data_IF_487139894161
#
_entry.id   IF_487139894161
#
_cell.length_a   1.000
_cell.length_b   1.000
_cell.length_c   1.000
_cell.angle_alpha   90.00
_cell.angle_beta   90.00
_cell.angle_gamma   90.00
#
_symmetry.space_group_name_H-M   'P 1'
#
loop_
_entity.id
_entity.type
_entity.pdbx_description
1 polymer ?
#
# COMPACT_ATOMS: atom_id res chain seq x y z
N UNK A 1 -61.27 13.63 -16.99
CA UNK A 1 -61.26 12.35 -17.80
C UNK A 1 -59.71 12.25 -18.10
N UNK A 2 -59.10 10.93 -17.42
CA UNK A 2 -57.79 10.30 -17.41
C UNK A 2 -56.70 10.61 -18.47
N UNK A 3 -55.25 10.74 -18.05
CA UNK A 3 -54.21 10.04 -18.70
C UNK A 3 -53.70 10.64 -19.92
N UNK A 4 -52.16 10.52 -20.17
CA UNK A 4 -51.11 10.11 -19.45
C UNK A 4 -49.89 10.49 -19.59
N UNK A 5 -49.23 10.47 -18.73
CA UNK A 5 -47.75 10.94 -18.53
C UNK A 5 -46.46 10.38 -19.25
N UNK A 6 -45.90 11.27 -20.17
CA UNK A 6 -44.86 10.56 -20.69
C UNK A 6 -44.07 9.66 -20.49
N UNK A 7 -44.27 8.81 -20.74
CA UNK A 7 -43.12 7.40 -20.24
C UNK A 7 -41.88 7.67 -20.21
N UNK A 8 -41.71 8.10 -19.21
CA UNK A 8 -39.71 8.14 -18.94
C UNK A 8 -39.06 7.62 -20.07
N UNK A 9 -38.46 8.01 -21.10
CA UNK A 9 -37.61 7.50 -21.87
C UNK A 9 -36.30 6.76 -21.14
N UNK A 10 -36.20 5.75 -20.66
CA UNK A 10 -35.41 4.76 -19.86
C UNK A 10 -34.33 4.81 -20.75
N UNK A 11 -33.37 5.58 -20.54
CA UNK A 11 -31.88 6.03 -21.54
C UNK A 11 -31.18 5.06 -21.59
N UNK A 12 -31.20 3.99 -22.68
CA UNK A 12 -30.80 3.06 -23.10
C UNK A 12 -29.19 2.91 -23.14
N UNK A 13 -28.52 3.87 -22.60
CA UNK A 13 -27.13 4.16 -22.29
C UNK A 13 -27.07 3.33 -20.66
N UNK A 14 -28.20 3.25 -20.09
CA UNK A 14 -28.11 3.00 -18.37
C UNK A 14 -27.32 1.41 -18.28
N UNK A 15 -27.87 0.54 -19.11
CA UNK A 15 -27.13 -0.74 -19.03
C UNK A 15 -25.52 -0.67 -19.18
N UNK A 16 -25.10 0.17 -20.37
CA UNK A 16 -23.99 0.63 -20.61
C UNK A 16 -22.96 1.19 -19.86
N UNK A 17 -23.72 2.01 -19.34
CA UNK A 17 -22.86 3.12 -18.13
C UNK A 17 -22.67 2.07 -16.65
N UNK A 18 -23.35 1.00 -16.38
CA UNK A 18 -23.50 0.06 -15.43
C UNK A 18 -22.59 -0.78 -15.94
N UNK A 19 -22.36 -1.34 -17.22
CA UNK A 19 -21.62 -2.53 -17.60
C UNK A 19 -20.08 -1.77 -17.53
N UNK A 20 -19.55 -0.30 -17.93
CA UNK A 20 -18.15 0.19 -18.16
C UNK A 20 -18.25 0.52 -16.07
N UNK A 21 -19.33 1.11 -15.39
CA UNK A 21 -18.39 1.01 -13.71
C UNK A 21 -18.24 -0.44 -13.40
N UNK A 22 -19.36 -1.32 -13.85
CA UNK A 22 -18.64 -2.78 -13.32
C UNK A 22 -17.63 -3.22 -13.79
N UNK A 23 -17.25 -2.95 -15.05
CA UNK A 23 -15.56 -3.35 -15.46
C UNK A 23 -14.64 -2.21 -14.79
N UNK A 24 -14.89 -1.22 -14.50
CA UNK A 24 -13.87 -0.49 -13.65
C UNK A 24 -13.61 -1.16 -12.13
N UNK A 25 -14.67 -1.75 -11.49
CA UNK A 25 -14.71 -2.07 -10.19
C UNK A 25 -13.85 -3.70 -9.97
N UNK A 26 -14.00 -4.32 -11.09
CA UNK A 26 -13.38 -5.38 -11.62
C UNK A 26 -11.90 -5.30 -11.42
N UNK A 27 -11.95 -4.15 -12.55
CA UNK A 27 -10.66 -4.13 -12.77
C UNK A 27 -9.79 -2.87 -11.64
N UNK A 28 -10.14 -2.01 -10.59
CA UNK A 28 -9.78 -1.73 -9.45
C UNK A 28 -9.34 -2.68 -8.54
N UNK A 29 -10.51 -4.04 -8.47
CA UNK A 29 -10.54 -5.27 -7.78
C UNK A 29 -9.30 -6.04 -8.08
N UNK A 30 -8.93 -6.61 -9.50
CA UNK A 30 -7.99 -6.94 -9.89
C UNK A 30 -6.69 -6.62 -9.75
N UNK A 31 -6.29 -5.02 -10.08
CA UNK A 31 -5.76 -4.13 -10.50
C UNK A 31 -4.13 -4.85 -9.86
N UNK A 32 -3.16 -5.18 -11.07
CA UNK A 32 -1.81 -5.88 -10.80
C UNK A 32 -1.07 -4.38 -10.18
N UNK A 33 0.17 -5.36 -9.21
CA UNK A 33 0.93 -4.32 -8.59
C UNK A 33 1.66 -3.22 -9.03
N UNK A 34 1.64 -3.83 -10.57
CA UNK A 34 2.47 -3.28 -11.35
C UNK A 34 2.80 -2.20 -12.41
N UNK A 35 1.00 -2.39 -12.87
CA UNK A 35 -0.07 -1.26 -12.94
C UNK A 35 -0.04 -0.10 -11.75
N UNK A 36 -0.47 -0.27 -10.83
CA UNK A 36 -0.61 0.58 -9.42
C UNK A 36 0.77 1.10 -9.24
N UNK A 37 1.75 0.54 -9.20
CA UNK A 37 3.09 1.25 -9.39
C UNK A 37 3.24 2.08 -10.28
N UNK A 38 3.06 1.62 -11.72
CA UNK A 38 3.10 2.58 -12.74
C UNK A 38 2.41 3.86 -12.35
N UNK A 39 1.72 4.03 -12.02
CA UNK A 39 0.35 5.16 -12.00
C UNK A 39 1.06 6.16 -10.79
N UNK A 40 1.81 6.18 -9.93
CA UNK A 40 2.33 6.30 -9.18
C UNK A 40 3.51 6.92 -8.63
N UNK A 41 4.31 6.18 -9.65
CA UNK A 41 5.81 5.76 -9.76
C UNK A 41 6.40 7.47 -9.87
N UNK A 42 5.64 8.39 -10.64
CA UNK A 42 5.94 9.41 -10.71
C UNK A 42 5.71 10.58 -9.81
N UNK A 43 5.55 10.43 -8.54
CA UNK A 43 4.69 10.75 -7.38
C UNK A 43 5.70 10.30 -6.67
N UNK A 44 6.41 9.29 -6.46
CA UNK A 44 7.72 8.43 -5.68
C UNK A 44 8.87 9.01 -5.75
N UNK A 45 8.91 10.04 -5.84
CA UNK A 45 10.50 10.50 -5.87
C UNK A 45 11.69 9.68 -5.58
N UNK A 46 12.59 9.54 -5.59
CA UNK A 46 13.66 8.44 -5.12
C UNK A 46 13.39 7.12 -4.60
N UNK A 47 11.92 6.86 -4.58
CA UNK A 47 11.57 5.64 -4.39
C UNK A 47 11.65 4.19 -5.58
N UNK A 48 11.97 3.62 -5.77
CA UNK A 48 11.83 2.33 -6.95
C UNK A 48 11.58 1.35 -6.17
N UNK A 49 10.57 0.53 -7.11
CA UNK A 49 10.54 -1.26 -6.62
C UNK A 49 10.58 -1.93 -8.03
N UNK A 50 11.30 -3.28 -7.62
CA UNK A 50 11.67 -4.15 -8.37
C UNK A 50 10.63 -5.42 -8.46
N UNK A 51 10.30 -6.01 -9.21
CA UNK A 51 10.18 -7.48 -9.24
C UNK A 51 8.48 -7.63 -8.68
N UNK A 52 7.49 -6.50 -8.92
CA UNK A 52 6.41 -6.25 -7.96
C UNK A 52 5.82 -7.25 -8.95
N UNK A 53 5.32 -8.19 -8.24
CA UNK A 53 3.98 -9.58 -8.27
C UNK A 53 2.77 -9.16 -7.39
N UNK A 54 1.79 -9.87 -7.73
CA UNK A 54 0.51 -9.92 -7.31
C UNK A 54 -0.24 -8.62 -7.84
N UNK A 55 -1.30 -8.12 -6.58
CA UNK A 55 -2.16 -7.18 -6.78
C UNK A 55 -1.62 -5.99 -6.38
N UNK A 56 -2.55 -4.76 -6.42
CA UNK A 56 -2.55 -3.54 -5.19
C UNK A 56 -3.00 -4.09 -3.94
N UNK A 57 -3.79 -4.73 -3.32
CA UNK A 57 -4.57 -5.35 -2.28
C UNK A 57 -3.26 -6.81 -1.70
N UNK A 58 -2.92 -7.52 -2.52
CA UNK A 58 -1.96 -8.63 -2.09
C UNK A 58 -0.45 -8.47 -2.59
N UNK A 59 0.33 -8.28 -2.68
CA UNK A 59 1.25 -7.74 -3.61
C UNK A 59 3.01 -8.17 -2.77
N UNK A 60 3.86 -8.69 -3.77
CA UNK A 60 5.20 -8.70 -3.60
C UNK A 60 5.80 -7.54 -4.57
N UNK A 61 6.78 -6.84 -3.60
CA UNK A 61 8.27 -6.35 -4.11
C UNK A 61 9.18 -7.28 -4.32
N UNK A 62 10.15 -7.27 -4.97
CA UNK A 62 11.59 -8.69 -4.63
C UNK A 62 12.37 -7.13 -4.14
N UNK A 63 12.51 -6.20 -4.65
CA UNK A 63 13.69 -5.12 -4.16
C UNK A 63 12.81 -4.17 -3.95
N UNK A 64 13.25 -3.40 -2.78
CA UNK A 64 12.56 -1.71 -2.70
C UNK A 64 13.96 -0.92 -2.85
N UNK A 65 13.97 -0.02 -3.38
CA UNK A 65 14.93 0.91 -3.39
C UNK A 65 14.43 2.66 -3.25
N UNK A 66 15.00 2.75 -1.62
CA UNK A 66 15.02 3.81 -1.19
C UNK A 66 15.85 4.86 -1.45
N UNK A 67 16.26 6.09 -2.68
CA UNK A 67 17.29 6.73 -2.75
C UNK A 67 18.71 5.87 -3.32
N UNK A 68 18.24 5.15 -3.86
CA UNK A 68 19.26 3.98 -4.45
C UNK A 68 19.70 3.16 -3.89
N UNK A 69 19.10 2.82 -2.32
CA UNK A 69 19.31 1.97 -1.55
C UNK A 69 18.59 0.79 -1.46
N UNK A 70 18.84 -0.31 -1.49
CA UNK A 70 18.36 -1.73 -1.24
C UNK A 70 17.76 -1.94 0.02
N UNK A 71 16.72 -1.74 0.25
CA UNK A 71 15.64 -2.27 1.28
C UNK A 71 15.50 -3.87 1.60
N UNK A 72 15.55 -4.27 0.29
CA UNK A 72 15.45 -5.93 0.16
C UNK A 72 13.93 -6.11 -0.29
N UNK A 73 12.94 -7.57 0.09
CA UNK A 73 11.93 -7.67 -0.33
C UNK A 73 10.59 -6.76 0.58
N UNK A 74 9.80 -6.55 0.13
CA UNK A 74 8.53 -5.82 0.50
C UNK A 74 7.40 -6.62 0.30
N UNK A 75 7.08 -7.60 1.29
CA UNK A 75 5.31 -8.11 0.71
C UNK A 75 4.15 -6.85 1.96
N UNK A 76 2.80 -6.60 0.97
CA UNK A 76 1.95 -5.74 1.63
C UNK A 76 0.61 -6.24 1.52
N UNK A 77 -0.28 -6.32 2.58
CA UNK A 77 -1.86 -6.76 2.50
C UNK A 77 -2.30 -5.59 2.64
N UNK A 78 -3.26 -4.93 2.02
CA UNK A 78 -4.34 -3.80 2.13
C UNK A 78 -5.45 -4.74 1.95
N UNK A 79 -6.70 -4.27 3.69
CA UNK A 79 -7.40 -4.82 3.52
C UNK A 79 -8.75 -4.18 2.59
N UNK A 80 -8.93 -5.35 1.41
CA UNK A 80 -10.44 -4.80 1.22
C UNK A 80 -12.07 -3.98 1.52
N UNK A 81 -12.19 -5.09 2.66
CA UNK A 81 -13.34 -5.02 3.25
C UNK A 81 -13.37 -3.13 3.89
N UNK A 82 -12.66 -2.98 4.80
CA UNK A 82 -12.52 -1.79 5.44
C UNK A 82 -12.20 -0.95 4.22
N UNK A 83 -11.61 -0.68 3.34
CA UNK A 83 -11.97 0.23 2.29
C UNK A 83 -13.33 0.56 2.28
N UNK A 84 -14.34 -0.23 1.69
CA UNK A 84 -15.55 -0.18 1.50
C UNK A 84 -16.22 0.25 2.78
N UNK A 85 -15.89 0.86 4.03
CA UNK A 85 -16.59 1.15 5.20
C UNK A 85 -15.62 2.32 5.20
N UNK A 86 -14.83 3.04 4.50
CA UNK A 86 -14.05 4.24 4.23
C UNK A 86 -13.02 3.91 5.70
N UNK A 87 -12.69 2.84 6.08
CA UNK A 87 -11.06 2.70 6.93
C UNK A 87 -10.11 1.92 6.01
N UNK A 88 -8.86 2.04 6.18
CA UNK A 88 -7.66 1.92 5.51
C UNK A 88 -7.21 0.99 6.50
N UNK A 89 -6.66 -0.01 6.24
CA UNK A 89 -5.80 -1.20 6.87
C UNK A 89 -4.71 -1.68 5.99
N UNK A 90 -3.47 -1.67 6.23
CA UNK A 90 -2.35 -2.37 5.27
C UNK A 90 -1.62 -2.73 6.28
N UNK A 91 -0.93 -3.68 6.20
CA UNK A 91 -0.12 -4.62 6.91
C UNK A 91 1.11 -4.74 5.95
N UNK A 92 2.07 -4.68 6.43
CA UNK A 92 3.56 -4.48 6.08
C UNK A 92 4.69 -5.04 6.37
N UNK A 93 5.40 -6.17 5.44
CA UNK A 93 6.64 -6.95 5.85
C UNK A 93 7.76 -6.55 4.88
N UNK A 94 9.01 -5.80 5.73
CA UNK A 94 10.03 -5.57 4.69
C UNK A 94 11.32 -6.39 5.32
N UNK A 95 12.03 -7.08 4.23
CA UNK A 95 12.65 -8.26 4.90
C UNK A 95 14.38 -7.93 3.84
N UNK A 96 14.98 -7.64 4.30
CA UNK A 96 16.26 -7.67 3.79
C UNK A 96 17.90 -7.89 4.63
N UNK A 97 18.40 -7.50 4.12
CA UNK A 97 20.25 -7.81 5.05
C UNK A 97 20.27 -7.10 6.25
N UNK A 98 20.73 -7.47 6.96
CA UNK A 98 20.04 -6.85 8.71
C UNK A 98 19.09 -6.39 9.01
N UNK A 99 17.73 -6.74 8.31
CA UNK A 99 16.51 -6.12 8.19
C UNK A 99 15.31 -6.88 8.18
N UNK A 100 14.43 -7.29 9.16
CA UNK A 100 13.39 -8.35 9.12
C UNK A 100 11.90 -6.83 10.06
N UNK A 101 11.14 -6.23 9.55
CA UNK A 101 10.44 -5.39 9.84
C UNK A 101 8.91 -5.95 9.44
N UNK A 102 7.94 -5.76 10.64
CA UNK A 102 6.79 -5.97 10.26
C UNK A 102 5.75 -4.69 11.02
N UNK A 103 4.42 -4.39 10.37
CA UNK A 103 4.01 -2.97 10.81
C UNK A 103 2.20 -3.43 10.14
N UNK A 104 1.79 -2.72 10.94
CA UNK A 104 0.21 -2.32 10.52
C UNK A 104 0.02 -0.94 10.65
N UNK A 105 -0.45 -0.22 9.27
CA UNK A 105 -0.80 0.77 9.05
C UNK A 105 -3.00 1.24 9.18
N UNK A 106 -3.09 2.09 10.00
CA UNK A 106 -4.41 2.07 9.85
C UNK A 106 -4.91 3.50 9.81
N UNK A 107 -5.94 3.72 9.04
CA UNK A 107 -6.51 5.01 8.66
C UNK A 107 -7.78 4.96 9.10
N UNK A 108 -8.23 5.46 10.21
CA UNK A 108 -10.08 5.92 10.49
C UNK A 108 -10.61 7.09 9.48
N UNK A 109 -11.92 7.46 9.43
CA UNK A 109 -12.37 7.84 9.14
C UNK A 109 -12.05 9.09 9.60
N UNK A 110 -11.58 9.58 10.02
CA UNK A 110 -11.07 10.98 11.06
C UNK A 110 -9.52 10.96 10.29
N UNK A 111 -9.36 10.71 9.39
CA UNK A 111 -8.14 10.53 8.58
C UNK A 111 -6.84 10.52 9.09
N UNK A 112 -7.17 9.82 10.57
CA UNK A 112 -5.70 10.20 11.50
C UNK A 112 -5.00 8.96 10.55
N UNK A 113 -3.42 8.95 10.25
CA UNK A 113 -2.89 7.49 10.03
C UNK A 113 -2.30 7.22 11.28
N UNK A 114 -2.78 6.04 11.85
CA UNK A 114 -2.08 5.40 12.62
C UNK A 114 -1.39 3.67 12.51
N UNK A 115 0.01 4.63 12.83
CA UNK A 115 0.84 3.10 12.78
C UNK A 115 0.70 2.21 14.40
N UNK A 116 0.46 1.00 13.69
CA UNK A 116 0.28 0.04 15.36
C UNK A 116 1.29 -1.18 14.90
N UNK A 117 1.44 -1.52 15.81
CA UNK A 117 2.11 -3.22 16.08
C UNK A 117 3.05 -3.25 14.63
N UNK A 118 4.27 -1.93 15.16
CA UNK A 118 5.45 -2.30 14.25
C UNK A 118 6.11 -3.17 15.09
N UNK A 119 6.81 -4.03 14.84
CA UNK A 119 8.05 -5.09 15.53
C UNK A 119 8.95 -5.67 14.28
N UNK A 120 10.17 -5.98 15.18
CA UNK A 120 11.43 -6.33 14.17
C UNK A 120 12.07 -6.41 14.30
N UNK A 121 13.44 -7.07 14.07
CA UNK A 121 14.81 -6.60 14.15
C UNK A 121 15.78 -5.52 13.05
N UNK A 122 16.54 -5.15 13.00
CA UNK A 122 16.88 -4.33 12.13
C UNK A 122 18.33 -3.86 12.97
N UNK A 123 20.10 -4.58 12.15
CA UNK A 123 21.18 -4.50 12.37
C UNK A 123 21.22 -3.04 12.86
N UNK A 124 22.11 -2.60 13.88
CA UNK A 124 22.14 -1.27 14.69
C UNK A 124 22.99 -0.45 13.55
N UNK A 125 23.73 -1.10 12.51
CA UNK A 125 24.57 -0.34 11.89
C UNK A 125 23.54 0.32 10.70
N UNK A 126 22.62 0.71 10.47
CA UNK A 126 20.93 1.21 10.11
C UNK A 126 21.03 2.00 10.91
N UNK A 127 21.39 2.20 11.71
CA UNK A 127 21.15 3.67 12.68
C UNK A 127 22.35 4.74 12.47
N UNK A 128 23.32 4.42 12.32
CA UNK A 128 24.51 5.33 12.13
C UNK A 128 24.53 6.45 11.05
N UNK A 129 24.05 6.35 10.11
CA UNK A 129 23.35 7.62 9.58
C UNK A 129 22.42 8.22 9.69
N UNK A 130 21.39 7.70 10.17
CA UNK A 130 19.88 8.34 11.10
C UNK A 130 20.39 9.19 12.12
N UNK A 131 21.56 8.89 12.98
CA UNK A 131 21.73 9.59 13.70
C UNK A 131 22.48 10.78 14.03
N UNK A 132 23.51 10.60 12.85
CA UNK A 132 24.42 11.35 12.03
C UNK A 132 25.39 11.53 12.95
N UNK A 133 26.11 10.01 13.93
CA UNK A 133 27.63 9.78 14.21
C UNK A 133 28.32 9.06 13.45
N UNK A 134 28.95 9.30 12.28
CA UNK A 134 29.79 8.81 11.05
C UNK A 134 31.37 7.66 12.32
N UNK A 135 31.37 8.23 13.55
CA UNK A 135 32.62 7.55 13.74
C UNK A 135 31.87 6.42 14.97
N UNK A 136 30.26 6.14 14.97
CA UNK A 136 29.74 4.73 15.88
C UNK A 136 29.35 4.00 14.67
N UNK A 137 30.06 2.34 14.61
CA UNK A 137 29.51 1.71 14.46
C UNK A 137 28.73 0.71 15.19
N UNK A 138 27.33 1.32 15.81
CA UNK A 138 26.69 0.16 16.56
C UNK A 138 26.44 -1.16 16.17
N UNK A 139 26.95 -2.06 16.57
CA UNK A 139 27.41 -3.46 16.47
C UNK A 139 26.24 -3.99 17.34
N UNK A 140 25.31 -5.22 16.56
CA UNK A 140 24.57 -5.68 17.12
C UNK A 140 22.62 -5.45 16.40
N UNK A 141 21.59 -6.53 17.30
CA UNK A 141 20.47 -6.54 16.52
C UNK A 141 19.51 -5.57 17.67
N UNK A 142 18.73 -4.57 17.32
CA UNK A 142 17.74 -3.67 17.83
C UNK A 142 16.58 -4.35 17.32
N UNK A 143 15.46 -5.00 18.19
CA UNK A 143 14.69 -5.52 18.69
C UNK A 143 13.94 -3.70 18.82
N UNK A 144 12.94 -3.77 17.62
CA UNK A 144 12.06 -2.71 18.02
C UNK A 144 10.38 -3.62 18.27
N UNK A 145 9.98 -2.47 19.23
CA UNK A 145 8.46 -3.51 19.92
C UNK A 145 7.64 -2.00 20.25
N UNK A 146 7.47 -1.62 19.45
CA UNK A 146 6.40 -0.62 19.63
C UNK A 146 4.83 -0.85 19.69
N UNK A 147 4.63 -0.80 21.39
CA UNK A 147 3.20 -0.94 21.96
C UNK A 147 2.31 0.24 21.63
N UNK A 148 1.29 -0.21 20.48
CA UNK A 148 0.57 0.86 20.23
C UNK A 148 -1.44 0.60 20.66
#
# INVERSE_FOLDING_TARGET
MSDALPARRRRRWWPWLLLLLALLLVGVWTLPASLAYRLIADRLQDVAAAGLSGTLWEGRASSLLVKGRDWGQLDWRLQRWPLLQGRTEVTATLKGTGLDLNGQIDRAADRALQLRQVAGQLDAAWLGPALGLPLFIPTGQIELALPL
#
